data_IF_274966185110
#
_entry.id   IF_274966185110
#
_cell.length_a   1.000
_cell.length_b   1.000
_cell.length_c   1.000
_cell.angle_alpha   90.00
_cell.angle_beta   90.00
_cell.angle_gamma   90.00
#
_symmetry.space_group_name_H-M   'P 1'
#
loop_
_entity.id
_entity.type
_entity.pdbx_description
1 polymer ?
#
# COMPACT_ATOMS: atom_id res chain seq x y z
N UNK A 1 7.88 0.70 -29.20
CA UNK A 1 7.08 2.02 -28.08
C UNK A 1 6.25 1.13 -26.67
N UNK A 2 6.35 -0.47 -26.65
CA UNK A 2 6.10 -1.24 -25.95
C UNK A 2 6.64 -1.24 -24.04
N UNK A 3 8.42 -1.37 -24.36
CA UNK A 3 9.44 -2.02 -23.49
C UNK A 3 8.88 -0.38 -22.86
N UNK A 4 9.17 0.27 -22.86
CA UNK A 4 8.63 1.65 -21.96
C UNK A 4 7.86 1.83 -21.27
N UNK A 5 6.61 1.46 -21.82
CA UNK A 5 5.38 1.64 -20.56
C UNK A 5 5.64 0.28 -19.78
N UNK A 6 5.56 -0.63 -20.19
CA UNK A 6 6.09 -1.78 -19.17
C UNK A 6 7.04 -1.36 -18.03
N UNK A 7 8.08 -0.76 -18.79
CA UNK A 7 9.39 -0.50 -17.01
C UNK A 7 8.57 1.08 -16.65
N UNK A 8 7.70 2.14 -17.03
CA UNK A 8 6.96 2.99 -16.41
C UNK A 8 6.53 2.78 -15.59
N UNK A 9 5.73 1.58 -15.14
CA UNK A 9 4.77 1.19 -14.41
C UNK A 9 5.72 0.42 -13.62
N UNK A 10 6.16 -0.71 -13.59
CA UNK A 10 7.55 -0.86 -12.37
C UNK A 10 8.23 -0.10 -12.10
N UNK A 11 8.66 1.48 -12.56
CA UNK A 11 9.46 2.47 -11.89
C UNK A 11 8.64 2.87 -10.83
N UNK A 12 7.16 3.41 -11.63
CA UNK A 12 6.20 4.18 -10.76
C UNK A 12 5.90 3.61 -9.57
N UNK A 13 5.90 1.96 -9.84
CA UNK A 13 5.31 1.22 -8.42
C UNK A 13 6.68 1.44 -7.37
N UNK A 14 7.92 1.12 -7.58
CA UNK A 14 9.12 1.43 -7.13
C UNK A 14 9.23 2.47 -6.37
N UNK A 15 9.17 3.90 -7.01
CA UNK A 15 9.14 4.94 -6.27
C UNK A 15 8.19 5.37 -5.40
N UNK A 16 6.69 5.07 -5.83
CA UNK A 16 5.39 4.81 -4.49
C UNK A 16 6.20 4.03 -3.56
N UNK A 17 6.25 2.87 -2.93
CA UNK A 17 6.76 2.04 -2.29
C UNK A 17 8.27 2.67 -1.58
N UNK A 18 9.39 3.53 -2.26
CA UNK A 18 9.72 4.11 -1.66
C UNK A 18 9.37 5.18 -1.11
N UNK A 19 8.26 5.92 -1.53
CA UNK A 19 7.68 7.20 -0.85
C UNK A 19 7.36 7.15 0.38
N UNK A 20 6.45 5.77 0.30
CA UNK A 20 5.86 5.18 1.35
C UNK A 20 5.94 5.05 2.86
N UNK A 21 7.65 4.04 2.68
CA UNK A 21 8.57 4.06 3.61
C UNK A 21 9.40 5.04 4.20
N UNK A 22 9.39 6.28 3.18
CA UNK A 22 9.93 7.74 3.91
C UNK A 22 9.30 8.28 4.31
N UNK A 23 7.70 8.50 4.23
CA UNK A 23 6.72 8.77 4.44
C UNK A 23 6.10 8.65 5.70
N UNK A 24 6.20 7.18 5.78
CA UNK A 24 5.55 6.52 6.26
C UNK A 24 4.26 6.52 6.91
N UNK A 25 2.85 7.07 5.84
CA UNK A 25 1.45 7.86 6.38
C UNK A 25 0.92 6.86 7.13
N UNK A 26 1.51 5.52 7.23
CA UNK A 26 0.94 4.38 8.31
C UNK A 26 1.86 3.55 8.22
N UNK A 27 1.76 2.83 9.48
CA UNK A 27 2.74 1.81 9.84
C UNK A 27 2.41 0.42 10.09
N UNK A 28 3.03 -0.51 9.95
CA UNK A 28 2.80 -2.06 10.24
C UNK A 28 1.89 -2.21 11.42
N UNK A 29 0.85 -2.64 11.45
CA UNK A 29 0.04 -2.85 12.49
C UNK A 29 -1.42 -1.71 12.27
N UNK A 30 -1.30 -0.57 11.83
CA UNK A 30 -2.30 0.11 11.55
C UNK A 30 -3.38 -0.70 11.08
N UNK A 31 -4.92 0.18 11.50
CA UNK A 31 -5.87 -0.56 10.92
C UNK A 31 -6.08 0.56 9.88
N UNK A 32 -6.62 0.54 8.75
CA UNK A 32 -6.57 1.35 7.15
C UNK A 32 -7.51 1.11 6.57
N UNK A 33 -8.10 2.42 5.81
CA UNK A 33 -8.75 2.51 4.84
C UNK A 33 -8.41 2.89 3.54
N UNK A 34 -7.96 2.24 3.04
CA UNK A 34 -7.14 2.97 1.75
C UNK A 34 -7.42 1.64 0.06
N UNK A 35 -7.27 2.63 -1.00
CA UNK A 35 -7.30 1.95 -2.30
C UNK A 35 -8.17 1.17 -2.59
N UNK A 36 -9.40 1.72 -1.77
CA UNK A 36 -11.01 0.72 -1.90
C UNK A 36 -10.86 -0.22 -0.62
N UNK A 37 -10.29 -0.08 -0.05
CA UNK A 37 -10.09 -1.96 1.17
C UNK A 37 -10.84 -1.02 2.35
N UNK A 38 -11.41 -1.34 2.98
CA UNK A 38 -11.61 -0.82 4.17
C UNK A 38 -11.57 -1.93 5.63
N UNK A 39 -10.92 -1.39 6.64
CA UNK A 39 -10.69 -1.77 8.24
C UNK A 39 -9.88 -3.17 7.45
N UNK A 40 -8.80 -2.54 7.43
CA UNK A 40 -7.14 -3.86 6.75
C UNK A 40 -6.26 -2.74 7.67
N UNK A 41 -6.01 -4.56 8.71
CA UNK A 41 -4.69 -4.21 8.82
C UNK A 41 -3.32 -4.31 8.40
N UNK A 42 -2.37 -3.62 8.15
CA UNK A 42 -1.00 -3.67 7.65
C UNK A 42 -0.03 -4.67 8.32
N UNK A 43 0.09 -5.19 7.47
CA UNK A 43 1.24 -6.26 7.73
C UNK A 43 2.74 -6.17 7.40
N UNK A 44 2.58 -5.48 6.23
CA UNK A 44 3.74 -5.76 5.63
C UNK A 44 4.22 -3.89 4.76
N UNK A 45 5.12 -3.54 4.22
CA UNK A 45 5.46 -2.36 3.90
C UNK A 45 6.35 -2.85 2.78
N UNK A 46 6.22 -3.16 1.05
CA UNK A 46 7.18 -3.36 0.32
C UNK A 46 7.39 -2.36 -0.12
N UNK A 47 8.95 -2.43 -1.62
CA UNK A 47 8.87 -1.49 -2.21
C UNK A 47 7.92 -1.55 -3.26
N UNK A 48 6.88 -2.26 -3.66
CA UNK A 48 6.06 -2.68 -4.98
C UNK A 48 4.59 -2.70 -4.30
N UNK A 49 4.21 -3.62 -2.86
CA UNK A 49 3.22 -3.57 -2.44
C UNK A 49 2.99 -3.55 -1.16
N UNK A 50 2.06 -2.76 -0.48
CA UNK A 50 1.66 -3.21 0.97
C UNK A 50 0.79 -4.43 1.45
N UNK A 51 1.10 -5.40 2.18
CA UNK A 51 0.50 -6.36 2.52
C UNK A 51 -0.37 -6.21 3.27
N UNK A 52 -1.91 -6.38 3.66
CA UNK A 52 -2.74 -5.75 4.29
C UNK A 52 -3.76 -7.41 4.47
N UNK A 53 -3.95 -7.09 5.56
CA UNK A 53 -5.24 -8.30 6.21
C UNK A 53 -6.40 -7.63 6.39
N UNK A 54 -7.22 -8.38 5.22
CA UNK A 54 -8.95 -7.80 5.82
C UNK A 54 -9.60 -9.35 7.39
N UNK A 55 -10.51 -8.47 7.17
CA UNK A 55 -11.34 -8.92 8.68
C UNK A 55 -11.84 -10.36 8.50
N UNK A 56 -12.00 -10.55 6.90
CA UNK A 56 -12.44 -12.38 6.80
C UNK A 56 -10.88 -13.31 6.52
N UNK A 57 -9.67 -12.41 7.12
CA UNK A 57 -8.69 -13.38 6.98
C UNK A 57 -7.95 -13.56 5.41
N UNK A 58 -8.82 -12.77 4.87
CA UNK A 58 -7.85 -12.86 3.32
C UNK A 58 -6.53 -11.74 3.39
N UNK A 59 -5.31 -12.40 2.46
CA UNK A 59 -4.54 -11.33 2.09
C UNK A 59 -4.45 -10.60 1.30
N UNK A 60 -4.38 -9.39 1.58
CA UNK A 60 -4.83 -8.05 0.02
C UNK A 60 -3.21 -7.77 -0.16
N UNK A 61 -2.97 -7.70 -1.28
CA UNK A 61 -1.71 -6.84 -2.02
C UNK A 61 -2.06 -6.19 -3.13
N UNK A 62 -1.43 -4.87 -2.16
CA UNK A 62 -1.94 -3.62 -2.51
C UNK A 62 -1.13 -2.75 -2.72
N UNK A 63 -0.82 -2.51 -4.97
CA UNK A 63 0.32 -2.23 -5.38
C UNK A 63 0.35 -0.42 -4.74
N UNK A 64 1.54 0.08 -4.49
CA UNK A 64 2.10 0.72 -3.93
C UNK A 64 1.90 1.78 -4.44
N UNK A 65 1.41 2.30 -5.94
CA UNK A 65 0.95 3.34 -6.74
C UNK A 65 -0.21 3.66 -6.29
N UNK A 66 -1.16 2.63 -5.72
CA UNK A 66 -3.01 2.74 -5.89
C UNK A 66 -2.68 3.66 -4.68
N UNK A 67 -1.84 3.39 -3.49
CA UNK A 67 -1.74 4.07 -2.72
C UNK A 67 -1.49 5.79 -2.29
N UNK A 68 -0.30 5.89 -3.36
CA UNK A 68 0.06 7.63 -3.39
C UNK A 68 -0.75 8.30 -3.97
N UNK A 69 -0.70 9.49 -3.71
CA UNK A 69 -1.74 10.53 -4.03
C UNK A 69 -3.25 9.81 -4.00
N UNK A 70 -3.96 8.91 -3.08
CA UNK A 70 -5.06 8.65 -2.59
C UNK A 70 -5.49 9.27 -1.19
N UNK A 71 -6.39 9.19 -0.37
CA UNK A 71 -6.82 9.62 0.34
C UNK A 71 -6.84 8.15 1.40
N UNK A 72 -5.83 8.57 2.78
CA UNK A 72 -5.48 7.18 3.48
C UNK A 72 -6.30 7.51 4.93
N UNK A 73 -7.14 6.83 5.46
CA UNK A 73 -7.95 6.92 6.78
C UNK A 73 -7.10 5.92 7.89
N UNK A 74 -6.44 6.49 8.97
CA UNK A 74 -5.96 5.70 9.96
C UNK A 74 -7.33 5.02 11.03
N UNK A 75 -7.48 4.13 11.12
CA UNK A 75 -8.53 3.95 12.23
C UNK A 75 -8.04 4.04 13.40
N UNK A 76 -7.34 3.01 13.33
CA UNK A 76 -6.80 2.87 14.83
C UNK A 76 -5.25 1.96 15.08
N UNK A 77 -4.83 1.58 15.89
CA UNK A 77 -3.63 0.75 15.98
C UNK A 77 -4.04 -0.48 16.74
N UNK A 78 -3.65 -1.77 15.70
CA UNK A 78 -3.68 -2.96 15.86
C UNK A 78 -2.95 -2.88 17.09
N UNK A 79 -3.53 -2.90 18.74
CA UNK A 79 -2.99 -3.43 19.55
C UNK A 79 -2.75 -4.89 19.47
#
# INVERSE_FOLDING_TARGET
>A
LVVGFATQNVLSQAVAGMFILLARPFRIGDVVDVAGESEVVVEDIGSMFTVARRKDGLIVLIPSSMIVGQKIVIRSRAS
#
